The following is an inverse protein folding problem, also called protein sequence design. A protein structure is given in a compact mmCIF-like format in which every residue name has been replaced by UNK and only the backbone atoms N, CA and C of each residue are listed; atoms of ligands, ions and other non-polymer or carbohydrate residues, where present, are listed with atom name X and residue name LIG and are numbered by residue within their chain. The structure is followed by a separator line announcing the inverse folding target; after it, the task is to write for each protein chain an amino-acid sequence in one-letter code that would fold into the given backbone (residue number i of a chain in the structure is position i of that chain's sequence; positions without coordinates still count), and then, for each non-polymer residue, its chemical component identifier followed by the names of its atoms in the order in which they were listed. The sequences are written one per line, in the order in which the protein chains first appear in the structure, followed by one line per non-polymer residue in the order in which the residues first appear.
data_IF_464799003682
#
_entry.id   IF_464799003682
#
_cell.length_a   1.000
_cell.length_b   1.000
_cell.length_c   1.000
_cell.angle_alpha   90.00
_cell.angle_beta   90.00
_cell.angle_gamma   90.00
#
_symmetry.space_group_name_H-M   'P 1'
#
loop_
_entity.id
_entity.type
_entity.pdbx_description
1 polymer ?
#
# COMPACT_ATOMS: atom_id res chain seq x y z
N UNK A 1 9.03 10.43 6.89
CA UNK A 1 8.82 10.24 5.92
C UNK A 1 8.03 9.21 5.31
N UNK A 2 6.72 9.50 5.04
CA UNK A 2 5.73 8.84 5.15
C UNK A 2 6.18 7.89 3.38
N UNK A 3 6.79 6.71 3.47
CA UNK A 3 6.93 5.76 2.18
C UNK A 3 5.48 5.74 1.02
N UNK A 4 6.24 6.30 -0.24
CA UNK A 4 5.07 6.07 -0.36
C UNK A 4 4.27 4.74 -1.11
N UNK A 5 3.25 4.78 -1.02
CA UNK A 5 2.80 3.44 -1.63
C UNK A 5 2.03 3.27 -2.81
N UNK A 6 2.38 2.27 -3.79
CA UNK A 6 2.37 2.33 -5.24
C UNK A 6 1.74 0.79 -5.91
N UNK A 7 1.32 0.10 -6.61
CA UNK A 7 0.95 -0.19 -7.03
C UNK A 7 1.68 -0.78 -8.45
N UNK A 8 1.72 -2.01 -8.74
CA UNK A 8 2.25 -2.45 -9.94
C UNK A 8 2.06 -3.72 -10.32
N UNK A 9 1.64 -3.54 -11.85
CA UNK A 9 1.26 -4.59 -12.52
C UNK A 9 2.54 -5.51 -12.52
N UNK A 10 2.39 -7.05 -12.65
CA UNK A 10 3.10 -8.21 -12.78
C UNK A 10 2.99 -8.65 -13.99
N UNK A 11 3.80 -9.57 -14.63
CA UNK A 11 4.17 -10.27 -15.88
C UNK A 11 2.81 -10.78 -15.77
N UNK A 12 2.29 -11.87 -15.06
CA UNK A 12 1.54 -12.81 -14.82
C UNK A 12 0.04 -12.42 -14.63
N UNK A 13 -0.08 -10.71 -14.56
CA UNK A 13 -1.57 -10.47 -14.83
C UNK A 13 -2.10 -10.13 -13.68
N UNK A 14 -0.96 -9.93 -11.99
CA UNK A 14 -1.71 -10.21 -10.79
C UNK A 14 -0.80 -8.43 -10.37
N UNK A 15 -1.50 -7.85 -9.65
CA UNK A 15 -0.69 -6.72 -9.25
C UNK A 15 0.09 -6.65 -7.51
N UNK A 16 0.92 -6.18 -7.48
CA UNK A 16 2.05 -6.43 -6.23
C UNK A 16 2.10 -4.71 -5.78
N UNK A 17 1.50 -4.77 -4.16
CA UNK A 17 1.66 -3.49 -3.49
C UNK A 17 3.29 -3.30 -2.67
N UNK A 18 3.63 -2.00 -3.44
CA UNK A 18 4.98 -1.87 -2.59
C UNK A 18 4.70 -0.61 -1.89
N UNK A 19 5.63 -0.72 -0.38
CA UNK A 19 5.87 1.12 -0.44
C UNK A 19 7.44 0.89 -0.01
N UNK A 20 7.52 1.80 -0.79
CA UNK A 20 9.08 2.37 -1.44
C UNK A 20 9.87 1.22 -2.16
N UNK A 21 10.45 0.52 -1.81
CA UNK A 21 11.50 -0.76 -2.32
C UNK A 21 11.01 -1.68 -1.99
N UNK A 22 9.67 -1.61 -0.88
CA UNK A 22 9.89 -2.90 0.21
C UNK A 22 8.02 -3.66 -0.71
N UNK A 23 8.46 -4.73 -1.30
CA UNK A 23 6.74 -5.08 -1.67
C UNK A 23 6.24 -5.91 -0.13
N UNK A 24 5.16 -5.09 -0.21
CA UNK A 24 4.27 -5.64 0.95
C UNK A 24 3.05 -7.05 0.69
N UNK A 25 2.41 -7.24 -0.50
CA UNK A 25 1.76 -7.97 -0.81
C UNK A 25 1.96 -8.11 -2.38
N UNK A 26 1.95 -9.27 -2.88
CA UNK A 26 2.31 -9.66 -4.39
C UNK A 26 0.35 -10.92 -4.72
N UNK A 27 0.53 -10.79 -6.06
CA UNK A 27 -0.45 -11.54 -6.39
C UNK A 27 -1.71 -11.29 -6.34
N UNK A 28 -2.04 -10.37 -6.29
CA UNK A 28 -3.47 -9.67 -5.62
C UNK A 28 -4.17 -8.86 -7.49
N UNK A 29 -5.61 -9.07 -7.47
CA UNK A 29 -6.36 -8.87 -8.23
C UNK A 29 -6.56 -7.54 -8.32
N UNK A 30 -6.55 -6.76 -9.93
CA UNK A 30 -6.56 -5.22 -9.70
C UNK A 30 -7.53 -4.73 -8.53
N UNK A 31 -8.48 -5.03 -8.40
CA UNK A 31 -9.91 -4.97 -7.41
C UNK A 31 -8.87 -4.56 -6.09
N UNK A 32 -8.58 -5.48 -5.50
CA UNK A 32 -7.34 -6.10 -4.32
C UNK A 32 -6.85 -5.20 -4.00
N UNK A 33 -5.66 -4.99 -5.29
CA UNK A 33 -4.84 -3.68 -5.36
C UNK A 33 -5.19 -2.53 -4.62
N UNK A 34 -6.16 -1.89 -5.17
CA UNK A 34 -7.02 -0.85 -5.02
C UNK A 34 -7.76 -0.69 -3.63
N UNK A 35 -8.01 -1.82 -3.37
CA UNK A 35 -8.72 -1.59 -1.27
C UNK A 35 -7.63 -1.73 -1.16
N UNK A 36 -6.46 -2.30 -1.20
CA UNK A 36 -5.42 -3.09 -0.30
C UNK A 36 -4.56 -1.51 -0.16
N UNK A 37 -4.29 -0.56 -0.89
CA UNK A 37 -3.60 1.02 -1.07
C UNK A 37 -4.83 1.84 -0.12
N UNK A 38 -5.99 1.38 -0.40
CA UNK A 38 -7.11 2.61 0.25
C UNK A 38 -7.18 2.43 1.62
N UNK A 39 -6.97 1.14 2.18
CA UNK A 39 -6.82 0.27 3.68
C UNK A 39 -5.27 1.30 4.27
N UNK A 40 -4.05 0.57 3.38
CA UNK A 40 -2.84 1.40 3.91
C UNK A 40 -2.95 2.76 4.49
N UNK A 41 -3.42 3.42 3.10
CA UNK A 41 -3.72 5.48 3.42
C UNK A 41 -4.29 5.50 4.12
N UNK A 42 -6.10 4.64 4.77
CA UNK A 42 -6.38 5.03 6.01
C UNK A 42 -5.68 4.88 7.25
N UNK A 43 -4.97 3.45 7.16
CA UNK A 43 -3.72 3.15 8.41
C UNK A 43 -2.51 4.21 8.68
N UNK A 44 -2.36 4.58 7.48
CA UNK A 44 -1.24 5.83 7.52
C UNK A 44 -1.99 7.16 8.32
N UNK A 45 -3.31 7.10 8.22
CA UNK A 45 -3.94 8.87 8.45
C UNK A 45 -4.17 8.23 10.28
N UNK A 46 -4.62 7.10 10.59
CA UNK A 46 -4.68 6.37 12.12
C UNK A 46 -3.26 6.46 12.56
N UNK A 47 -2.13 6.14 12.13
CA UNK A 47 -0.76 5.77 12.51
C UNK A 47 -0.23 7.34 12.48
N UNK A 48 -0.89 8.71 12.74
CA UNK A 48 -0.13 9.67 12.90
C UNK A 48 -0.38 9.93 14.28
N UNK A 49 0.79 9.36 14.88
CA UNK A 49 1.03 9.83 16.67
C UNK A 49 0.40 11.07 16.84
N UNK A 50 -0.20 11.06 17.45
CA UNK A 50 -0.94 12.04 18.35
C UNK A 50 0.87 12.66 19.16
N UNK A 51 1.06 13.66 18.39
CA UNK A 51 2.25 14.35 19.04
C UNK A 51 2.10 15.70 19.60
N UNK A 52 2.02 15.68 21.37
CA UNK A 52 1.77 16.48 22.08
C UNK A 52 0.36 16.73 23.01
N UNK A 53 0.16 15.45 23.83
CA UNK A 53 0.81 16.39 25.30
C UNK A 53 -0.38 17.66 25.69
#
# INVERSE_FOLDING_TARGET
MSELIRVKPTQDGTYTVYRGSMALVAGLTRLQAERYEASIAHQQRSFSPLVGA
#
